data_IF_430507600004
#
_entry.id   IF_430507600004
#
_cell.length_a   1.000
_cell.length_b   1.000
_cell.length_c   1.000
_cell.angle_alpha   90.00
_cell.angle_beta   90.00
_cell.angle_gamma   90.00
#
_symmetry.space_group_name_H-M   'P 1'
#
loop_
_entity.id
_entity.type
_entity.pdbx_description
1 polymer ?
#
# COMPACT_ATOMS: atom_id res chain seq x y z
N UNK A 1 -7.70 57.13 -19.13
CA UNK A 1 -7.12 55.49 -18.54
C UNK A 1 -7.99 54.40 -18.54
N UNK A 2 -7.39 53.21 -19.07
CA UNK A 2 -8.20 51.90 -19.56
C UNK A 2 -8.86 50.95 -18.67
N UNK A 3 -9.69 50.45 -18.98
CA UNK A 3 -11.39 50.13 -18.29
C UNK A 3 -10.71 48.70 -17.72
N UNK A 4 -10.94 48.79 -16.94
CA UNK A 4 -10.99 46.62 -16.33
C UNK A 4 -11.96 45.92 -16.44
N UNK A 5 -11.48 44.36 -17.11
CA UNK A 5 -12.46 43.69 -17.78
C UNK A 5 -13.18 42.91 -16.71
N UNK A 6 -14.27 42.91 -16.80
CA UNK A 6 -14.82 42.13 -15.81
C UNK A 6 -15.23 40.76 -16.94
N UNK A 7 -14.59 40.26 -16.74
CA UNK A 7 -15.22 38.94 -17.65
C UNK A 7 -14.43 37.67 -16.56
N UNK A 8 -15.21 36.76 -16.54
CA UNK A 8 -14.74 35.14 -15.84
C UNK A 8 -15.25 35.11 -14.54
N UNK A 9 -16.68 35.41 -13.86
CA UNK A 9 -16.89 34.62 -12.87
C UNK A 9 -17.80 33.56 -13.59
N UNK A 10 -16.85 32.09 -13.33
CA UNK A 10 -17.46 30.80 -14.05
C UNK A 10 -18.98 30.65 -12.49
N UNK A 11 -20.48 30.92 -12.82
CA UNK A 11 -21.28 30.59 -12.03
C UNK A 11 -21.86 29.19 -12.94
N UNK A 12 -21.30 28.32 -12.95
CA UNK A 12 -22.03 27.13 -13.52
C UNK A 12 -21.62 26.17 -12.08
N UNK A 13 -23.19 25.70 -11.88
CA UNK A 13 -22.75 24.92 -10.64
C UNK A 13 -22.67 23.25 -11.10
N UNK A 14 -21.50 22.57 -11.18
CA UNK A 14 -21.23 21.47 -11.90
C UNK A 14 -21.69 20.10 -10.90
N UNK A 15 -22.08 20.34 -10.15
CA UNK A 15 -22.82 19.39 -8.73
C UNK A 15 -23.30 18.55 -9.97
N UNK A 16 -24.12 18.56 -11.00
CA UNK A 16 -24.65 17.65 -12.07
C UNK A 16 -24.11 16.57 -12.79
N UNK A 17 -22.41 17.18 -13.03
CA UNK A 17 -21.39 16.32 -13.68
C UNK A 17 -21.12 15.10 -12.75
N UNK A 18 -20.94 15.12 -11.39
CA UNK A 18 -20.82 14.09 -10.76
C UNK A 18 -22.06 12.70 -10.31
N UNK A 19 -23.04 13.40 -10.76
CA UNK A 19 -24.60 13.05 -9.95
C UNK A 19 -24.86 11.51 -10.89
N UNK A 20 -24.38 11.27 -12.18
CA UNK A 20 -24.59 10.24 -12.86
C UNK A 20 -23.74 8.96 -12.10
N UNK A 21 -22.00 9.21 -11.90
CA UNK A 21 -21.58 8.42 -11.21
C UNK A 21 -21.85 7.81 -9.92
N UNK A 22 -22.49 8.44 -9.18
CA UNK A 22 -22.91 8.07 -7.91
C UNK A 22 -24.49 6.96 -7.89
N UNK A 23 -25.58 7.40 -9.22
CA UNK A 23 -26.03 6.27 -9.11
C UNK A 23 -26.16 4.99 -9.68
N UNK A 24 -24.76 4.49 -10.62
CA UNK A 24 -24.62 3.19 -10.38
C UNK A 24 -23.84 1.92 -9.17
N UNK A 25 -23.98 2.66 -8.18
CA UNK A 25 -23.57 1.93 -6.77
C UNK A 25 -25.39 1.51 -6.03
N UNK A 26 -26.14 1.06 -6.35
CA UNK A 26 -26.93 0.01 -5.94
C UNK A 26 -26.48 -1.36 -6.43
N UNK A 27 -25.56 -1.81 -6.41
CA UNK A 27 -24.62 -2.91 -5.66
C UNK A 27 -25.65 -3.51 -4.42
N UNK A 28 -26.38 -4.38 -4.44
CA UNK A 28 -26.76 -5.55 -3.34
C UNK A 28 -26.13 -5.14 -2.49
N UNK A 29 -27.16 -4.91 -1.33
CA UNK A 29 -26.57 -4.94 0.59
C UNK A 29 -26.59 -7.07 0.76
N UNK A 30 -25.23 -7.24 0.02
CA UNK A 30 -24.50 -8.65 0.32
C UNK A 30 -24.11 -8.05 1.87
N UNK A 31 -24.28 -9.14 2.69
CA UNK A 31 -23.98 -9.40 3.62
C UNK A 31 -22.20 -8.79 4.21
N UNK A 32 -22.18 -7.69 4.94
CA UNK A 32 -20.45 -7.45 5.15
C UNK A 32 -20.01 -7.55 5.64
N UNK A 33 -19.65 -8.80 5.69
CA UNK A 33 -19.00 -9.52 6.41
C UNK A 33 -17.89 -10.31 5.72
N UNK A 34 -18.44 -10.63 4.52
CA UNK A 34 -17.28 -11.38 3.24
C UNK A 34 -17.11 -11.18 1.90
N UNK A 35 -16.52 -9.74 2.23
CA UNK A 35 -15.77 -9.24 1.17
C UNK A 35 -14.33 -8.54 1.45
N UNK A 36 -13.40 -8.58 2.54
CA UNK A 36 -12.15 -8.49 2.76
C UNK A 36 -10.90 -9.73 3.35
N UNK A 37 -11.26 -10.89 2.44
CA UNK A 37 -10.21 -11.42 2.11
C UNK A 37 -9.52 -10.68 1.03
N UNK A 38 -8.74 -9.86 0.83
CA UNK A 38 -7.93 -9.68 -0.15
C UNK A 38 -6.69 -10.86 -0.19
N UNK A 39 -7.08 -12.39 -0.53
CA UNK A 39 -6.06 -12.86 -1.21
C UNK A 39 -5.25 -12.51 -1.96
N UNK A 40 -4.30 -11.49 -1.33
CA UNK A 40 -3.66 -11.04 -2.23
C UNK A 40 -2.09 -11.49 -2.05
N UNK A 41 -1.39 -11.93 -2.83
CA UNK A 41 0.58 -12.49 -2.65
C UNK A 41 0.84 -11.90 -1.71
N UNK A 42 2.43 -11.82 -1.56
CA UNK A 42 3.72 -10.87 -0.84
C UNK A 42 4.19 -10.06 -2.34
N UNK A 43 4.40 -11.19 -3.33
CA UNK A 43 5.09 -10.56 -4.42
C UNK A 43 4.27 -9.82 -5.24
N UNK A 44 2.50 -9.83 -5.29
CA UNK A 44 2.17 -8.61 -5.83
C UNK A 44 1.64 -7.77 -5.58
N UNK A 45 1.73 -7.80 -3.57
CA UNK A 45 2.01 -6.58 -3.35
C UNK A 45 3.18 -5.81 -3.37
N UNK A 46 4.33 -6.43 -3.48
CA UNK A 46 5.41 -5.78 -4.30
C UNK A 46 5.65 -5.24 -5.12
N UNK A 47 5.14 -5.87 -6.48
CA UNK A 47 5.00 -5.44 -7.24
C UNK A 47 4.58 -4.09 -7.87
N UNK A 48 3.06 -3.87 -6.95
CA UNK A 48 2.36 -2.93 -6.87
C UNK A 48 3.11 -1.63 -6.23
N UNK A 49 4.10 -1.79 -4.73
CA UNK A 49 4.03 -0.73 -4.44
C UNK A 49 5.74 -0.37 -5.13
N UNK A 50 6.17 -1.55 -5.47
CA UNK A 50 7.44 -1.21 -6.26
C UNK A 50 7.02 0.01 -8.00
N UNK A 51 5.87 -0.42 -8.29
CA UNK A 51 5.07 0.60 -9.49
C UNK A 51 5.58 1.89 -9.42
N UNK A 52 4.58 1.77 -7.75
CA UNK A 52 4.21 3.33 -7.03
C UNK A 52 5.01 4.16 -7.08
N UNK A 53 6.95 3.29 -6.46
CA UNK A 53 7.78 3.85 -5.92
C UNK A 53 8.74 4.16 -7.17
N UNK A 54 8.86 3.50 -8.14
CA UNK A 54 8.81 4.05 -9.83
C UNK A 54 8.37 5.21 -9.82
N UNK A 55 7.10 5.12 -9.96
CA UNK A 55 6.16 6.49 -10.35
C UNK A 55 6.56 7.91 -9.83
N UNK A 56 6.72 7.69 -8.39
CA UNK A 56 7.58 8.49 -7.49
C UNK A 56 8.62 9.56 -7.38
N UNK A 57 9.57 8.78 -8.36
CA UNK A 57 10.67 8.89 -8.12
C UNK A 57 11.96 8.72 -7.34
N UNK A 58 11.71 7.63 -6.51
CA UNK A 58 12.50 6.81 -5.84
C UNK A 58 13.59 6.24 -6.50
N UNK A 59 14.90 6.41 -5.83
CA UNK A 59 16.36 5.85 -6.10
C UNK A 59 15.86 4.55 -6.52
N UNK A 60 16.70 4.08 -7.56
CA UNK A 60 16.55 2.29 -7.82
C UNK A 60 17.40 2.18 -7.07
N UNK A 61 18.44 2.07 -6.40
CA UNK A 61 19.29 1.35 -4.96
C UNK A 61 18.03 1.04 -3.59
N UNK A 62 17.20 2.01 -3.16
CA UNK A 62 16.39 2.00 -2.56
C UNK A 62 14.97 0.95 -2.72
N UNK A 63 14.20 1.01 -4.11
CA UNK A 63 13.60 -0.07 -4.88
C UNK A 63 14.14 -1.22 -4.74
N UNK A 64 15.34 -1.89 -5.17
CA UNK A 64 16.14 -3.16 -4.35
C UNK A 64 16.36 -3.20 -3.56
N UNK A 65 16.80 -2.05 -2.34
CA UNK A 65 16.34 -2.73 -0.95
C UNK A 65 15.59 -3.63 -0.60
N UNK A 66 14.66 -2.79 -1.04
CA UNK A 66 12.67 -3.83 -0.64
C UNK A 66 12.55 -4.54 -1.83
N UNK A 67 12.92 -4.76 -3.02
CA UNK A 67 12.84 -6.02 -3.45
C UNK A 67 14.10 -7.49 -2.60
N UNK A 68 14.85 -7.37 -2.48
CA UNK A 68 15.72 -8.47 -1.47
C UNK A 68 15.30 -8.69 -0.64
N UNK A 69 15.20 -7.16 0.70
CA UNK A 69 14.25 -7.73 1.93
C UNK A 69 13.01 -8.57 1.98
N UNK A 70 12.49 -7.98 1.18
CA UNK A 70 10.70 -8.62 1.11
C UNK A 70 10.56 -9.97 0.28
N UNK A 71 11.99 -10.30 -0.91
CA UNK A 71 11.89 -11.51 -0.95
C UNK A 71 12.82 -12.74 0.25
N UNK A 72 13.83 -11.69 0.48
CA UNK A 72 14.49 -12.58 1.77
C UNK A 72 13.67 -13.03 2.42
N UNK A 73 12.86 -12.31 3.30
CA UNK A 73 11.53 -12.43 4.03
C UNK A 73 10.46 -13.81 3.52
N UNK A 74 10.27 -13.68 2.56
CA UNK A 74 9.17 -14.16 2.46
C UNK A 74 10.17 -16.14 2.28
N UNK A 75 11.05 -15.67 1.62
CA UNK A 75 12.05 -17.20 1.95
C UNK A 75 12.06 -17.98 2.99
N UNK A 76 12.11 -17.19 3.78
CA UNK A 76 12.96 -17.73 5.01
C UNK A 76 11.27 -17.97 5.71
N UNK A 77 10.34 -17.10 5.96
CA UNK A 77 9.30 -17.06 6.64
C UNK A 77 8.04 -18.53 5.64
N UNK A 78 8.44 -18.61 4.48
CA UNK A 78 7.60 -19.69 3.74
C UNK A 78 6.12 -18.72 3.39
N UNK A 79 5.84 -18.06 3.59
CA UNK A 79 4.48 -17.02 3.81
C UNK A 79 4.30 -16.84 2.16
N UNK A 80 3.29 -16.86 1.88
CA UNK A 80 2.39 -16.22 -0.21
C UNK A 80 1.94 -15.55 0.18
N UNK A 81 0.72 -15.44 1.77
CA UNK A 81 -0.33 -14.60 1.32
C UNK A 81 0.12 -12.98 2.50
N UNK A 82 -0.51 -11.70 2.27
CA UNK A 82 -0.21 -10.56 3.03
C UNK A 82 -0.96 -11.12 4.24
N UNK A 83 -2.22 -11.81 4.49
CA UNK A 83 -3.12 -12.42 5.65
C UNK A 83 -2.53 -13.09 6.67
N UNK A 84 -1.34 -13.95 5.90
CA UNK A 84 -1.12 -14.85 7.01
C UNK A 84 0.30 -14.90 7.47
N UNK A 85 0.76 -13.00 7.66
CA UNK A 85 1.52 -12.23 8.22
C UNK A 85 1.23 -12.16 9.79
N UNK A 86 2.25 -12.52 10.33
CA UNK A 86 2.41 -12.85 12.25
C UNK A 86 3.27 -12.06 12.52
N UNK A 87 3.94 -11.24 13.59
CA UNK A 87 4.93 -10.95 14.16
C UNK A 87 5.91 -12.19 14.50
N UNK A 88 5.32 -13.54 14.93
CA UNK A 88 6.14 -14.56 15.02
C UNK A 88 7.20 -14.88 13.47
N UNK A 89 6.25 -14.51 12.60
CA UNK A 89 7.03 -14.75 11.44
C UNK A 89 8.17 -13.25 11.04
N UNK A 90 7.94 -12.43 11.43
CA UNK A 90 9.07 -11.07 11.52
C UNK A 90 10.67 -11.35 12.77
N UNK A 91 10.51 -12.41 13.78
CA UNK A 91 10.81 -12.99 15.08
C UNK A 91 12.00 -13.84 14.14
N UNK A 92 10.88 -14.91 13.51
CA UNK A 92 11.72 -16.03 12.83
C UNK A 92 12.68 -15.61 11.62
N UNK A 93 12.47 -14.21 11.01
CA UNK A 93 13.22 -14.19 9.94
C UNK A 93 14.57 -12.93 10.36
N UNK A 94 14.66 -11.90 11.64
CA UNK A 94 15.43 -11.77 12.45
C UNK A 94 16.30 -12.64 13.14
N UNK A 95 15.78 -13.89 13.59
CA UNK A 95 16.66 -14.82 14.16
C UNK A 95 17.41 -15.50 13.07
N UNK A 96 17.37 -16.05 11.56
CA UNK A 96 17.58 -16.72 10.56
C UNK A 96 18.58 -15.76 10.40
N UNK A 97 18.95 -14.27 10.27
CA UNK A 97 20.38 -13.49 9.77
C UNK A 97 21.76 -13.44 10.31
N UNK A 98 22.16 -13.88 9.82
CA UNK A 98 23.56 -13.74 10.75
C UNK A 98 24.46 -12.80 10.74
N UNK A 99 24.04 -11.86 10.93
CA UNK A 99 24.20 -10.54 10.45
C UNK A 99 24.27 -9.53 11.54
N UNK A 100 24.75 -8.13 11.78
CA UNK A 100 24.88 -7.42 12.69
C UNK A 100 23.69 -6.64 12.98
N UNK A 101 23.30 -6.16 14.39
CA UNK A 101 22.03 -5.65 14.69
C UNK A 101 21.83 -4.44 14.36
N UNK A 102 22.56 -3.55 13.67
CA UNK A 102 22.20 -2.62 13.04
C UNK A 102 21.93 -2.87 11.26
N UNK A 103 22.09 -4.06 11.32
CA UNK A 103 21.83 -4.71 9.86
C UNK A 103 20.70 -5.19 9.77
N UNK A 104 20.49 -5.74 10.73
CA UNK A 104 18.59 -6.63 11.18
C UNK A 104 17.61 -5.22 11.02
N UNK A 105 18.05 -4.22 11.91
CA UNK A 105 17.32 -3.22 12.22
C UNK A 105 17.23 -2.31 10.12
N UNK A 106 17.87 -2.20 9.74
CA UNK A 106 17.41 -1.83 8.33
C UNK A 106 16.72 -2.72 7.25
N UNK A 107 17.26 -3.75 7.70
CA UNK A 107 15.92 -5.09 6.96
C UNK A 107 14.55 -4.75 7.53
N UNK A 108 14.44 -4.31 8.88
CA UNK A 108 13.41 -4.40 9.44
C UNK A 108 13.07 -2.71 9.11
N UNK A 109 13.61 -1.82 9.44
CA UNK A 109 13.01 -0.37 8.76
C UNK A 109 11.99 -0.49 6.89
N UNK A 110 12.78 -1.64 6.35
CA UNK A 110 12.96 -1.71 4.91
C UNK A 110 11.26 -2.23 4.97
N UNK A 111 11.51 -3.67 5.42
CA UNK A 111 10.08 -4.34 5.52
C UNK A 111 8.99 -3.41 6.34
N UNK A 112 9.23 -2.97 7.38
CA UNK A 112 7.76 -1.86 7.69
C UNK A 112 7.67 -0.74 6.91
N UNK A 113 8.40 -0.44 6.23
CA UNK A 113 7.87 0.46 5.14
C UNK A 113 7.43 0.12 4.12
N UNK A 114 7.63 -0.98 3.70
CA UNK A 114 6.65 -2.11 2.90
C UNK A 114 5.71 -2.49 3.62
N UNK A 115 5.20 -2.61 4.35
CA UNK A 115 4.15 -3.31 5.29
C UNK A 115 2.99 -1.84 5.62
N UNK A 116 3.69 -0.65 6.03
CA UNK A 116 2.93 0.82 5.55
C UNK A 116 2.45 1.07 4.35
N UNK A 117 3.18 0.83 3.29
CA UNK A 117 1.98 0.85 1.84
C UNK A 117 1.26 0.08 1.30
N UNK A 118 1.73 -1.11 2.19
CA UNK A 118 0.16 -1.99 1.81
C UNK A 118 -0.61 -1.54 2.49
N UNK A 119 -0.65 -1.31 4.00
CA UNK A 119 -1.90 -0.51 4.33
C UNK A 119 -2.24 0.53 3.65
N UNK A 120 -1.71 1.74 3.36
CA UNK A 120 -1.87 2.81 2.63
C UNK A 120 -2.66 2.64 1.93
N UNK A 121 -2.10 1.61 0.89
CA UNK A 121 -3.33 1.25 -0.54
C UNK A 121 -4.22 0.31 -0.67
N UNK A 122 -4.60 -0.20 1.12
CA UNK A 122 -5.41 -0.81 1.72
C UNK A 122 -5.35 -2.32 1.57
N UNK A 123 -4.32 -3.30 1.15
CA UNK A 123 -4.14 -4.32 0.83
C UNK A 123 -3.82 -4.99 2.33
N UNK A 124 -4.02 -4.30 3.48
CA UNK A 124 -3.79 -5.10 4.92
C UNK A 124 -4.54 -4.26 5.73
N UNK A 125 -5.50 -4.90 6.23
CA UNK A 125 -5.77 -3.81 7.42
C UNK A 125 -5.49 -4.25 9.15
N UNK A 126 -4.71 -3.37 9.54
CA UNK A 126 -4.19 -3.15 10.72
C UNK A 126 -5.70 -2.52 11.39
N UNK A 127 -6.57 -3.40 12.20
CA UNK A 127 -7.38 -2.95 12.69
C UNK A 127 -6.78 -2.22 13.48
N UNK A 128 -7.25 -0.84 13.67
CA UNK A 128 -6.40 0.14 14.49
C UNK A 128 -6.67 -0.28 15.99
N UNK A 129 -5.34 -0.65 16.60
CA UNK A 129 -5.78 -0.43 18.53
C UNK A 129 -6.04 0.80 18.40
N UNK A 130 -7.12 1.19 19.44
CA UNK A 130 -7.66 2.28 19.70
C UNK A 130 -7.03 2.28 20.94
#
# INVERSE_FOLDING_TARGET
MSKRRDSLTISEDLSNVFSDRLKSDQRKKETVENRYTFNITIDKALDIVVRQMKATGLRERTINDHYLHVKHFMKITDTQYLEELKVNHIYEWLSSMNVSNQTKLTCLKCLKAFLGRCHDNGLILTFGVT
#
